data_IF_688120043875
#
_entry.id   IF_688120043875
#
_cell.length_a   1.000
_cell.length_b   1.000
_cell.length_c   1.000
_cell.angle_alpha   90.00
_cell.angle_beta   90.00
_cell.angle_gamma   90.00
#
_symmetry.space_group_name_H-M   'P 1'
#
loop_
_entity.id
_entity.type
_entity.pdbx_description
1 polymer ?
#
# COMPACT_ATOMS: atom_id res chain seq x y z
N UNK A 1 3.18 -20.78 -29.86
CA UNK A 1 2.44 -20.03 -28.81
C UNK A 1 1.01 -19.49 -29.58
N UNK A 2 -0.30 -19.94 -29.57
CA UNK A 2 -1.68 -19.69 -29.90
C UNK A 2 -1.84 -18.57 -29.22
N UNK A 3 -3.20 -17.42 -30.18
CA UNK A 3 -3.76 -16.28 -29.36
C UNK A 3 -4.37 -16.88 -28.64
N UNK A 4 -4.88 -18.36 -28.02
CA UNK A 4 -5.52 -18.77 -27.10
C UNK A 4 -4.99 -18.98 -25.50
N UNK A 5 -3.64 -19.25 -25.70
CA UNK A 5 -2.33 -19.71 -25.18
C UNK A 5 -1.57 -18.46 -24.33
N UNK A 6 -1.56 -17.47 -25.12
CA UNK A 6 -1.57 -15.65 -24.56
C UNK A 6 -2.80 -15.41 -24.12
N UNK A 7 -4.27 -15.39 -23.85
CA UNK A 7 -5.08 -15.38 -23.35
C UNK A 7 -5.32 -16.16 -22.15
N UNK A 8 -4.99 -16.78 -22.13
CA UNK A 8 -4.85 -17.45 -20.69
C UNK A 8 -3.44 -17.28 -19.86
N UNK A 9 -2.18 -16.92 -20.28
CA UNK A 9 -1.21 -16.43 -19.81
C UNK A 9 -1.56 -14.85 -19.05
N UNK A 10 -2.15 -13.79 -19.79
CA UNK A 10 -2.81 -12.71 -19.93
C UNK A 10 -3.46 -12.44 -18.39
N UNK A 11 -4.77 -14.12 -18.33
CA UNK A 11 -5.50 -13.76 -17.38
C UNK A 11 -4.86 -14.29 -16.08
N UNK A 12 -3.83 -15.63 -16.29
CA UNK A 12 -3.19 -15.64 -15.12
C UNK A 12 -2.44 -14.46 -14.57
N UNK A 13 -1.50 -13.76 -15.34
CA UNK A 13 -0.59 -12.82 -15.24
C UNK A 13 -1.93 -11.40 -14.15
N UNK A 14 -2.83 -11.22 -14.67
CA UNK A 14 -3.74 -10.15 -14.29
C UNK A 14 -4.12 -10.70 -12.80
N UNK A 15 -4.44 -12.24 -12.55
CA UNK A 15 -5.05 -12.54 -10.98
C UNK A 15 -3.45 -12.22 -10.44
N UNK A 16 -2.59 -12.65 -11.09
CA UNK A 16 -1.20 -12.52 -9.70
C UNK A 16 -1.34 -10.82 -9.53
N UNK A 17 -1.43 -10.14 -10.54
CA UNK A 17 -0.87 -8.62 -10.08
C UNK A 17 -2.24 -8.17 -9.71
N UNK A 18 -3.44 -8.49 -9.32
CA UNK A 18 -4.60 -8.37 -8.26
C UNK A 18 -4.12 -9.03 -7.04
N UNK A 19 -3.44 -9.93 -7.02
CA UNK A 19 -2.82 -10.40 -5.27
C UNK A 19 -1.93 -9.31 -5.09
N UNK A 20 -1.10 -8.69 -5.66
CA UNK A 20 -0.05 -8.17 -5.60
C UNK A 20 -0.63 -6.84 -5.16
N UNK A 21 -1.33 -6.21 -5.59
CA UNK A 21 -1.88 -4.85 -5.34
C UNK A 21 -2.68 -4.93 -4.06
N UNK A 22 -3.66 -5.95 -3.54
CA UNK A 22 -4.04 -6.36 -2.39
C UNK A 22 -3.33 -6.07 -1.19
N UNK A 23 -1.78 -7.30 -1.74
CA UNK A 23 -1.01 -7.42 -0.64
C UNK A 23 -0.63 -6.21 -0.11
N UNK A 24 -0.07 -4.91 -1.41
CA UNK A 24 0.28 -3.79 -0.71
C UNK A 24 -0.60 -2.78 -0.08
N UNK A 25 -1.86 -2.71 -0.56
CA UNK A 25 -3.23 -2.38 0.34
C UNK A 25 -3.36 -2.60 1.65
N UNK A 26 -2.70 -3.99 2.02
CA UNK A 26 -2.94 -4.81 3.20
C UNK A 26 -1.79 -4.08 3.70
N UNK A 27 -0.67 -4.19 3.54
CA UNK A 27 0.43 -3.54 3.80
C UNK A 27 0.60 -2.24 4.04
N UNK A 28 -0.29 -1.66 3.52
CA UNK A 28 -0.22 0.17 3.40
C UNK A 28 -1.26 0.51 4.58
N UNK A 29 -2.61 -0.35 4.80
CA UNK A 29 -3.31 -0.23 5.68
C UNK A 29 -2.61 -0.60 7.36
N UNK A 30 -2.04 -1.49 7.35
CA UNK A 30 -1.24 -2.03 8.92
C UNK A 30 0.04 -1.08 9.13
N UNK A 31 0.85 -0.07 7.88
CA UNK A 31 1.28 0.85 8.27
C UNK A 31 0.59 1.90 8.72
N UNK A 32 -0.29 2.75 8.16
CA UNK A 32 -1.28 3.36 8.69
C UNK A 32 -1.67 3.40 10.03
N UNK A 33 -1.90 2.18 10.74
CA UNK A 33 -2.89 1.72 11.65
C UNK A 33 -1.67 1.80 12.62
N UNK A 34 -0.49 1.78 12.59
CA UNK A 34 0.88 1.86 13.03
C UNK A 34 0.94 3.20 13.76
N UNK A 35 1.07 4.04 12.57
CA UNK A 35 1.13 5.19 12.31
C UNK A 35 0.53 6.27 12.90
N UNK A 36 -0.61 5.95 13.37
CA UNK A 36 -1.94 6.79 13.84
C UNK A 36 -1.16 6.10 15.46
N UNK A 37 -1.27 5.29 15.78
CA UNK A 37 -0.82 4.91 17.38
C UNK A 37 0.43 5.14 17.45
N UNK A 38 1.51 5.27 16.89
CA UNK A 38 2.59 5.88 17.35
C UNK A 38 2.65 7.12 17.39
N UNK A 39 1.23 7.62 16.72
CA UNK A 39 1.69 9.39 16.95
C UNK A 39 0.83 9.84 18.17
N UNK A 40 0.18 8.93 19.12
CA UNK A 40 -0.33 9.19 20.45
C UNK A 40 1.15 9.47 21.26
N UNK A 41 2.21 8.59 21.00
CA UNK A 41 2.90 8.61 21.66
C UNK A 41 4.05 9.87 21.71
N UNK A 42 4.48 10.75 22.97
CA UNK A 42 5.03 11.98 22.88
C UNK A 42 6.98 11.21 22.44
N UNK A 43 6.76 12.09 21.30
CA UNK A 43 8.54 11.77 21.09
C UNK A 43 9.50 12.61 20.64
N UNK A 44 10.30 12.88 20.32
CA UNK A 44 11.23 13.91 19.90
C UNK A 44 10.81 14.11 18.31
N UNK A 45 11.04 12.61 18.15
CA UNK A 45 10.35 12.50 16.28
C UNK A 45 8.95 12.89 16.05
N UNK A 46 8.34 13.44 17.13
CA UNK A 46 6.76 13.73 16.57
C UNK A 46 6.68 14.50 15.00
N UNK A 47 7.54 15.93 15.53
CA UNK A 47 7.57 16.59 14.42
C UNK A 47 7.51 16.36 12.88
N UNK A 48 8.45 15.12 12.90
CA UNK A 48 9.25 14.57 11.64
C UNK A 48 7.87 13.44 11.28
N UNK A 49 7.20 12.57 12.64
CA UNK A 49 6.03 12.14 12.30
C UNK A 49 4.53 12.44 11.83
N UNK A 50 4.49 14.04 11.93
CA UNK A 50 3.71 14.97 11.77
C UNK A 50 3.50 14.74 10.62
N UNK A 51 5.18 15.63 9.63
CA UNK A 51 4.89 15.90 8.53
C UNK A 51 4.50 14.23 7.20
N UNK A 52 5.06 13.48 7.84
CA UNK A 52 5.10 11.70 7.26
C UNK A 52 3.03 12.20 6.96
N UNK A 53 2.73 12.03 8.43
CA UNK A 53 0.83 12.03 8.54
C UNK A 53 0.32 12.62 7.15
N UNK A 54 0.95 14.44 7.15
CA UNK A 54 0.72 15.37 6.14
C UNK A 54 0.68 14.79 4.59
N UNK A 55 2.33 14.36 4.75
CA UNK A 55 2.27 13.71 3.13
C UNK A 55 1.41 12.96 2.80
N UNK A 56 1.32 11.73 3.95
CA UNK A 56 0.05 10.53 2.77
C UNK A 56 -1.13 11.05 2.95
N UNK A 57 -1.72 12.57 4.30
CA UNK A 57 -3.07 12.79 3.64
C UNK A 57 -3.16 13.81 2.22
N UNK A 58 -2.36 13.96 2.27
CA UNK A 58 -2.03 14.96 0.40
C UNK A 58 -1.93 13.73 -0.97
N UNK A 59 -1.38 12.86 -0.27
CA UNK A 59 -1.29 12.07 -2.11
C UNK A 59 -2.01 10.99 -2.23
N UNK A 60 -2.76 10.52 -0.87
CA UNK A 60 -3.70 9.50 -0.22
C UNK A 60 -5.23 9.90 -0.84
N UNK A 61 -5.76 11.11 -0.86
CA UNK A 61 -6.59 11.86 -1.13
C UNK A 61 -6.12 12.89 -3.00
#
# INVERSE_FOLDING_TARGET
MTDEERIISCQQEIRRLRGVVRECEEKRREFLEWLEEESKIPSENQSGLNVVKQYLNTCLY
#
